data_IF_071010843354
#
_entry.id   IF_071010843354
#
_cell.length_a   1.000
_cell.length_b   1.000
_cell.length_c   1.000
_cell.angle_alpha   90.00
_cell.angle_beta   90.00
_cell.angle_gamma   90.00
#
_symmetry.space_group_name_H-M   'P 1'
#
loop_
_entity.id
_entity.type
_entity.pdbx_description
1 polymer ?
#
# COMPACT_ATOMS: atom_id res chain seq x y z
N UNK A 1 61.05 -43.04 16.61
CA UNK A 1 60.30 -42.39 15.09
C UNK A 1 60.39 -40.81 16.21
N UNK A 2 60.94 -39.65 15.13
CA UNK A 2 61.36 -38.30 15.01
C UNK A 2 60.05 -37.12 15.74
N UNK A 3 60.12 -36.67 17.05
CA UNK A 3 59.41 -36.01 17.28
C UNK A 3 58.75 -34.66 16.13
N UNK A 4 59.74 -34.44 15.24
CA UNK A 4 59.81 -33.33 14.09
C UNK A 4 58.64 -33.99 13.70
N UNK A 5 58.34 -35.54 13.18
CA UNK A 5 57.21 -36.07 12.32
C UNK A 5 55.94 -36.11 12.95
N UNK A 6 55.93 -35.86 14.06
CA UNK A 6 54.66 -35.91 14.90
C UNK A 6 54.08 -34.54 14.67
N UNK A 7 54.99 -33.35 14.87
CA UNK A 7 54.61 -32.17 14.83
C UNK A 7 54.20 -31.86 13.18
N UNK A 8 54.68 -32.06 12.62
CA UNK A 8 54.38 -31.90 10.94
C UNK A 8 53.10 -32.72 10.57
N UNK A 9 52.75 -33.88 11.12
CA UNK A 9 51.50 -34.43 10.82
C UNK A 9 50.38 -34.09 11.67
N UNK A 10 50.31 -33.92 13.13
CA UNK A 10 49.77 -32.79 13.88
C UNK A 10 49.32 -31.56 13.49
N UNK A 11 50.23 -30.30 12.59
CA UNK A 11 50.08 -29.35 12.55
C UNK A 11 49.51 -29.82 11.12
N UNK A 12 49.76 -30.24 10.23
CA UNK A 12 48.87 -30.71 8.75
C UNK A 12 47.34 -31.27 9.30
N UNK A 13 47.18 -31.73 10.03
CA UNK A 13 45.97 -32.07 10.06
C UNK A 13 44.72 -31.03 11.26
N UNK A 14 45.38 -30.37 12.32
CA UNK A 14 45.07 -28.99 12.24
C UNK A 14 44.47 -27.76 11.57
N UNK A 15 45.41 -27.77 10.29
CA UNK A 15 45.20 -26.92 9.36
C UNK A 15 44.00 -27.21 8.52
N UNK A 16 43.73 -28.41 8.29
CA UNK A 16 42.97 -29.12 7.12
C UNK A 16 41.36 -29.52 8.06
N UNK A 17 41.51 -29.06 9.35
CA UNK A 17 39.97 -29.32 9.82
C UNK A 17 39.41 -27.73 9.97
N UNK A 18 40.70 -26.56 10.32
CA UNK A 18 40.15 -25.07 10.48
C UNK A 18 39.55 -24.78 8.84
N UNK A 19 40.05 -25.61 7.83
CA UNK A 19 39.54 -24.42 6.44
C UNK A 19 38.47 -25.68 6.07
N UNK A 20 38.07 -26.38 6.45
CA UNK A 20 36.56 -27.46 6.15
C UNK A 20 35.10 -26.25 6.56
N UNK A 21 35.80 -25.94 7.84
CA UNK A 21 34.31 -25.24 7.99
C UNK A 21 33.12 -23.96 7.28
N UNK A 22 34.38 -23.12 6.15
CA UNK A 22 33.37 -21.84 5.50
C UNK A 22 33.16 -22.33 4.00
N UNK A 23 31.90 -23.26 4.14
CA UNK A 23 30.71 -23.29 3.19
C UNK A 23 29.46 -23.16 3.39
N UNK A 24 28.85 -21.74 3.61
CA UNK A 24 27.74 -21.16 4.05
C UNK A 24 27.27 -21.14 2.31
N UNK A 25 25.85 -21.91 2.06
CA UNK A 25 25.36 -21.63 0.94
C UNK A 25 24.74 -20.54 1.16
N UNK A 26 25.44 -19.17 0.19
CA UNK A 26 24.91 -17.81 -0.20
C UNK A 26 23.98 -17.97 -1.49
N UNK A 27 23.01 -19.02 -1.29
CA UNK A 27 22.17 -19.04 -2.73
C UNK A 27 20.49 -18.73 -2.55
N UNK A 28 20.27 -18.32 -1.53
CA UNK A 28 18.49 -18.31 -1.60
C UNK A 28 18.03 -16.99 -1.14
N UNK A 29 18.85 -16.25 -0.72
CA UNK A 29 18.40 -14.79 -0.48
C UNK A 29 18.70 -13.67 -1.77
N UNK A 30 18.94 -14.62 -3.01
CA UNK A 30 19.21 -13.55 -4.19
C UNK A 30 18.79 -12.55 -4.69
N UNK A 31 17.29 -14.13 -4.72
CA UNK A 31 15.94 -13.17 -5.55
C UNK A 31 15.20 -12.51 -4.90
N UNK A 32 15.23 -12.46 -3.78
CA UNK A 32 14.25 -11.52 -3.04
C UNK A 32 14.75 -10.04 -2.71
N UNK A 33 16.39 -10.13 -2.55
CA UNK A 33 16.98 -8.92 -2.63
C UNK A 33 16.95 -8.33 -3.60
N UNK A 34 17.21 -9.07 -5.07
CA UNK A 34 16.68 -8.49 -6.23
C UNK A 34 15.31 -7.73 -6.61
N UNK A 35 13.98 -8.19 -6.23
CA UNK A 35 13.24 -7.90 -5.96
C UNK A 35 13.29 -6.47 -5.00
N UNK A 36 13.50 -6.35 -3.57
CA UNK A 36 14.21 -5.03 -3.20
C UNK A 36 14.66 -4.22 -3.77
N UNK A 37 15.73 -4.66 -4.34
CA UNK A 37 16.48 -3.09 -5.38
C UNK A 37 15.69 -2.81 -6.38
N UNK A 38 15.07 -3.43 -6.65
CA UNK A 38 13.69 -3.44 -7.84
C UNK A 38 12.94 -2.22 -7.69
N UNK A 39 12.45 -2.74 -6.38
CA UNK A 39 11.44 -1.88 -5.49
C UNK A 39 12.24 -0.39 -5.38
N UNK A 40 12.93 -0.11 -5.02
CA UNK A 40 14.29 0.56 -4.17
C UNK A 40 14.13 1.82 -5.80
N UNK A 41 14.69 1.19 -7.05
CA UNK A 41 14.50 2.08 -8.08
C UNK A 41 13.52 3.19 -8.50
N UNK A 42 12.24 1.92 -8.18
CA UNK A 42 10.81 2.23 -8.44
C UNK A 42 10.74 3.31 -8.03
N UNK A 43 10.72 3.54 -6.67
CA UNK A 43 10.75 4.24 -5.98
C UNK A 43 11.38 5.74 -5.88
N UNK A 44 13.09 5.78 -6.28
CA UNK A 44 13.54 6.39 -6.55
C UNK A 44 13.33 7.17 -8.04
N UNK A 45 12.46 6.64 -8.77
CA UNK A 45 12.32 7.13 -10.10
C UNK A 45 10.66 7.78 -9.94
N UNK A 46 10.33 7.28 -9.15
CA UNK A 46 8.73 8.20 -8.63
C UNK A 46 9.27 9.28 -7.78
N UNK A 47 10.22 9.79 -6.93
CA UNK A 47 10.98 10.68 -6.05
C UNK A 47 10.99 11.65 -6.85
N UNK A 48 11.82 11.19 -8.21
CA UNK A 48 12.45 12.38 -9.52
C UNK A 48 11.37 12.66 -9.98
N UNK A 49 10.24 12.26 -10.28
CA UNK A 49 9.05 12.86 -10.63
C UNK A 49 8.75 12.44 -12.15
N UNK A 50 7.31 12.46 -12.59
CA UNK A 50 7.60 11.56 -14.04
C UNK A 50 6.06 12.43 -14.75
N UNK A 51 6.13 12.36 -16.10
CA UNK A 51 4.40 12.85 -16.75
C UNK A 51 3.79 11.40 -17.13
N UNK A 52 3.08 11.32 -16.71
CA UNK A 52 1.79 10.34 -17.25
C UNK A 52 1.80 9.86 -18.51
N UNK A 53 1.58 9.03 -19.14
CA UNK A 53 0.86 7.41 -18.11
C UNK A 53 2.16 6.90 -17.38
N UNK A 54 3.72 7.70 -17.98
CA UNK A 54 4.31 7.09 -16.78
C UNK A 54 4.03 6.25 -15.32
N UNK A 55 3.13 7.50 -14.82
CA UNK A 55 2.76 7.11 -13.37
C UNK A 55 1.98 5.79 -12.82
N UNK A 56 0.97 5.91 -14.04
CA UNK A 56 0.03 4.36 -13.77
C UNK A 56 1.04 2.92 -14.26
N UNK A 57 1.90 3.09 -14.68
CA UNK A 57 2.71 1.92 -14.94
C UNK A 57 3.70 1.82 -13.51
N UNK A 58 5.02 2.68 -13.12
CA UNK A 58 5.18 2.78 -11.90
C UNK A 58 4.48 2.30 -10.78
N UNK A 59 3.23 3.12 -10.33
CA UNK A 59 2.34 2.39 -9.41
C UNK A 59 2.32 0.59 -9.56
N UNK A 60 2.29 0.69 -10.73
CA UNK A 60 1.43 -1.05 -10.79
C UNK A 60 2.81 -1.77 -10.49
N UNK A 61 4.05 -1.11 -11.26
CA UNK A 61 5.32 -2.10 -10.80
C UNK A 61 5.91 -2.18 -9.68
N UNK A 62 5.18 -0.94 -8.68
CA UNK A 62 5.58 -0.93 -7.40
C UNK A 62 5.06 -2.31 -6.44
N UNK A 63 3.29 -2.36 -7.19
CA UNK A 63 2.77 -3.29 -6.45
C UNK A 63 2.62 -4.89 -6.52
N UNK A 64 3.25 -4.95 -7.33
CA UNK A 64 3.52 -5.90 -8.48
C UNK A 64 5.10 -6.65 -7.24
N UNK A 65 6.36 -6.04 -7.11
CA UNK A 65 7.81 -6.06 -6.62
C UNK A 65 6.91 -6.55 -5.47
N UNK A 66 6.03 -5.29 -4.27
CA UNK A 66 5.96 -5.81 -3.30
C UNK A 66 5.35 -7.01 -2.84
N UNK A 67 4.30 -7.45 -3.84
CA UNK A 67 3.18 -8.80 -4.08
C UNK A 67 4.67 -10.11 -4.11
N UNK A 68 5.82 -10.11 -5.22
CA UNK A 68 6.86 -10.59 -4.98
C UNK A 68 7.36 -11.17 -3.62
N UNK A 69 7.75 -9.49 -3.26
CA UNK A 69 8.13 -9.47 -1.78
C UNK A 69 7.79 -10.39 -1.14
N UNK A 70 6.80 -10.37 -0.97
CA UNK A 70 5.72 -10.93 0.34
C UNK A 70 5.65 -12.29 0.40
N UNK A 71 5.68 -12.88 -1.01
CA UNK A 71 5.26 -14.34 -1.41
C UNK A 71 7.16 -15.45 -1.19
N UNK A 72 7.90 -14.17 -1.76
CA UNK A 72 9.08 -14.86 -1.24
C UNK A 72 9.65 -14.81 0.39
N UNK A 73 9.05 -13.96 1.24
CA UNK A 73 8.90 -14.11 2.37
C UNK A 73 7.77 -15.31 3.49
N UNK A 74 7.16 -15.51 2.40
CA UNK A 74 6.08 -16.50 2.96
C UNK A 74 6.68 -17.81 2.42
N UNK A 75 7.27 -18.21 1.26
CA UNK A 75 7.34 -19.43 0.54
C UNK A 75 8.52 -19.17 0.35
N UNK A 76 9.93 -19.46 1.13
CA UNK A 76 11.10 -19.24 0.76
C UNK A 76 11.83 -20.33 -0.37
N UNK A 77 10.94 -21.22 -0.83
CA UNK A 77 11.77 -22.39 -1.40
C UNK A 77 10.37 -22.53 -2.87
N UNK A 78 9.90 -21.69 -3.22
CA UNK A 78 9.25 -21.83 -4.40
C UNK A 78 9.42 -21.45 -5.78
N UNK A 79 10.71 -21.74 -6.47
CA UNK A 79 10.94 -21.66 -7.87
C UNK A 79 9.88 -22.35 -8.40
N UNK A 80 8.53 -22.83 -8.04
CA UNK A 80 8.08 -23.31 -8.84
C UNK A 80 7.46 -22.19 -9.96
N UNK A 81 7.49 -22.09 -10.61
CA UNK A 81 7.19 -21.40 -12.02
C UNK A 81 5.57 -21.66 -11.91
N UNK A 82 5.13 -20.68 -11.51
CA UNK A 82 3.61 -20.25 -11.39
C UNK A 82 2.94 -20.88 -12.75
N UNK A 83 2.26 -22.13 -13.04
CA UNK A 83 1.36 -22.05 -14.45
C UNK A 83 1.22 -20.53 -14.32
N UNK A 84 1.47 -19.80 -15.79
CA UNK A 84 -0.19 -18.52 -15.77
C UNK A 84 -0.88 -18.91 -15.74
N UNK A 85 -2.08 -18.98 -14.94
CA UNK A 85 -3.16 -19.36 -15.25
C UNK A 85 -3.59 -18.68 -16.82
N UNK A 86 -4.49 -19.90 -17.63
CA UNK A 86 -4.58 -19.27 -19.09
C UNK A 86 -5.56 -17.75 -18.91
N UNK A 87 -5.04 -16.77 -19.68
CA UNK A 87 -5.82 -15.62 -19.98
C UNK A 87 -7.36 -16.22 -19.72
N UNK A 88 -8.15 -15.85 -19.07
CA UNK A 88 -9.30 -16.44 -18.97
C UNK A 88 -10.28 -15.18 -20.07
N UNK A 89 -10.36 -15.16 -20.99
CA UNK A 89 -11.24 -14.52 -22.04
C UNK A 89 -12.11 -13.87 -21.69
N UNK A 90 -12.13 -12.43 -21.68
CA UNK A 90 -13.57 -11.62 -21.26
C UNK A 90 -14.71 -12.17 -21.88
N UNK A 91 -15.57 -12.98 -21.46
CA UNK A 91 -16.78 -13.26 -21.74
C UNK A 91 -17.17 -11.97 -21.12
N UNK A 92 -17.78 -11.16 -21.75
CA UNK A 92 -18.40 -10.00 -21.51
C UNK A 92 -19.90 -10.88 -21.11
N UNK A 93 -20.33 -10.58 -19.92
CA UNK A 93 -21.48 -11.53 -19.23
C UNK A 93 -22.40 -10.46 -19.04
N UNK A 94 -23.65 -10.73 -19.98
CA UNK A 94 -24.47 -9.56 -19.83
C UNK A 94 -25.24 -9.27 -18.31
N UNK A 95 -24.92 -8.40 -18.13
CA UNK A 95 -25.36 -7.63 -16.66
C UNK A 95 -26.70 -8.31 -16.22
N UNK A 96 -27.60 -8.73 -15.14
CA UNK A 96 -28.89 -9.24 -14.80
C UNK A 96 -29.40 -8.01 -13.59
N UNK A 97 -30.62 -7.47 -14.46
CA UNK A 97 -31.60 -6.73 -13.46
C UNK A 97 -31.39 -7.45 -12.23
N UNK A 98 -30.85 -6.61 -11.26
CA UNK A 98 -31.21 -7.01 -10.13
C UNK A 98 -31.51 -5.86 -9.15
N UNK A 99 -32.90 -6.09 -8.38
CA UNK A 99 -34.18 -5.05 -7.88
C UNK A 99 -32.76 -5.11 -6.35
N UNK A 100 -33.51 -4.14 -5.53
CA UNK A 100 -32.57 -3.49 -4.55
C UNK A 100 -33.18 -4.22 -3.09
N UNK A 101 -32.30 -5.18 -2.46
CA UNK A 101 -32.33 -5.78 -1.52
C UNK A 101 -30.85 -4.91 -0.65
N UNK A 102 -30.83 -4.18 0.19
CA UNK A 102 -30.07 -3.63 1.11
C UNK A 102 -30.14 -4.83 2.12
N UNK A 103 -29.07 -6.00 1.53
CA UNK A 103 -28.03 -6.45 2.84
C UNK A 103 -26.93 -5.13 2.96
N UNK A 104 -26.45 -4.92 4.55
CA UNK A 104 -25.11 -4.48 4.58
C UNK A 104 -24.10 -5.51 4.59
N UNK A 105 -23.86 -5.21 3.12
CA UNK A 105 -22.11 -6.20 3.05
C UNK A 105 -21.21 -5.74 4.41
N UNK A 106 -20.76 -6.50 4.98
CA UNK A 106 -19.52 -6.67 5.68
C UNK A 106 -18.77 -6.39 4.67
N UNK A 107 -18.18 -5.05 4.45
CA UNK A 107 -16.88 -4.92 3.62
C UNK A 107 -15.73 -4.87 4.60
N UNK A 108 -15.14 -6.25 4.21
CA UNK A 108 -13.85 -7.11 4.56
C UNK A 108 -12.83 -5.70 3.44
N UNK A 109 -12.45 -4.52 4.68
CA UNK A 109 -11.09 -3.90 3.84
C UNK A 109 -10.33 -4.71 3.11
N UNK A 110 -10.10 -5.26 2.37
CA UNK A 110 -9.19 -5.97 1.88
C UNK A 110 -7.52 -6.04 2.02
N UNK A 111 -7.30 -4.58 2.40
CA UNK A 111 -6.17 -3.83 2.24
C UNK A 111 -5.71 -2.75 3.89
N UNK A 112 -5.58 -3.18 4.71
CA UNK A 112 -5.25 -1.97 5.97
C UNK A 112 -4.60 -1.08 5.85
N UNK A 113 -3.08 -1.67 5.04
CA UNK A 113 -2.09 -0.90 4.80
C UNK A 113 -1.99 -0.05 3.68
N UNK A 114 -2.85 0.41 3.19
CA UNK A 114 -2.92 1.28 2.10
C UNK A 114 -3.13 2.75 2.76
N UNK A 115 -3.36 3.25 3.85
CA UNK A 115 -2.97 4.85 4.41
C UNK A 115 -1.19 4.22 5.57
N UNK A 116 -1.17 3.27 5.29
CA UNK A 116 0.12 3.60 6.62
C UNK A 116 -0.46 4.02 8.20
N UNK A 117 0.54 4.14 8.86
CA UNK A 117 0.13 4.26 10.40
C UNK A 117 -0.26 5.83 10.85
N UNK A 118 -0.83 6.49 9.20
CA UNK A 118 -1.17 7.58 9.13
C UNK A 118 -2.78 7.55 9.65
N UNK A 119 -2.53 7.82 11.04
CA UNK A 119 -4.01 8.23 12.03
C UNK A 119 -4.19 9.59 11.25
N UNK A 120 -5.37 8.79 10.25
CA UNK A 120 -6.14 10.34 9.05
C UNK A 120 -7.00 11.37 10.50
N UNK A 121 -5.87 12.41 10.87
CA UNK A 121 -7.09 13.56 11.90
C UNK A 121 -8.13 14.12 11.10
N UNK A 122 -9.29 13.64 11.17
CA UNK A 122 -10.69 14.33 10.00
C UNK A 122 -10.94 15.54 11.31
N UNK A 123 -10.74 16.52 11.07
CA UNK A 123 -10.45 17.77 12.02
C UNK A 123 -12.16 18.52 11.13
N UNK A 124 -13.19 18.60 12.01
CA UNK A 124 -14.06 19.45 11.51
C UNK A 124 -13.57 20.85 11.47
N UNK A 125 -14.95 21.63 10.78
CA UNK A 125 -14.64 22.94 10.40
C UNK A 125 -14.64 23.94 11.42
N UNK A 126 -15.60 23.39 12.52
CA UNK A 126 -15.53 24.07 14.12
C UNK A 126 -15.35 22.87 14.70
N UNK A 127 -15.36 23.46 16.35
CA UNK A 127 -15.29 22.65 17.65
C UNK A 127 -16.23 23.12 18.07
N UNK A 128 -16.60 21.85 19.77
CA UNK A 128 -16.99 22.66 20.72
C UNK A 128 -18.65 22.49 20.11
N UNK A 129 -19.40 23.22 21.29
CA UNK A 129 -20.75 23.71 21.11
C UNK A 129 -20.94 24.42 19.23
N UNK A 130 -20.15 25.56 19.24
CA UNK A 130 -20.09 25.63 17.56
C UNK A 130 -19.86 24.68 16.60
N UNK A 131 -19.67 23.42 16.28
CA UNK A 131 -19.25 22.49 15.56
C UNK A 131 -20.92 21.91 15.44
N UNK A 132 -21.70 21.77 17.31
CA UNK A 132 -22.91 21.14 16.85
C UNK A 132 -24.12 21.88 16.23
N UNK A 133 -23.91 23.68 16.30
CA UNK A 133 -24.87 24.33 15.85
C UNK A 133 -24.34 24.31 14.72
N UNK A 134 -22.85 24.35 13.96
CA UNK A 134 -23.00 24.06 12.63
C UNK A 134 -23.47 23.39 11.89
N UNK A 135 -23.67 21.92 12.61
CA UNK A 135 -24.58 20.78 12.29
C UNK A 135 -25.94 20.81 11.96
N UNK A 136 -26.27 21.81 12.95
CA UNK A 136 -27.58 21.76 12.81
C UNK A 136 -28.23 23.25 11.55
N UNK A 137 -27.33 23.96 11.46
CA UNK A 137 -27.23 25.20 10.42
C UNK A 137 -27.20 24.63 9.22
N UNK A 138 -25.84 23.77 9.12
CA UNK A 138 -25.87 23.33 7.61
C UNK A 138 -26.56 22.23 7.05
N UNK A 139 -27.39 22.50 6.10
CA UNK A 139 -27.91 21.29 5.22
C UNK A 139 -27.64 21.17 3.77
N UNK A 140 -26.81 20.42 3.64
CA UNK A 140 -26.45 20.34 2.29
C UNK A 140 -27.60 19.59 1.24
N UNK A 141 -27.56 20.22 0.16
CA UNK A 141 -28.12 20.06 -0.79
C UNK A 141 -28.25 18.56 -1.60
N UNK A 142 -29.41 18.14 -1.38
CA UNK A 142 -28.93 16.28 -2.17
C UNK A 142 -28.16 15.87 -2.85
N UNK A 143 -27.72 16.85 -4.15
CA UNK A 143 -26.69 17.19 -5.00
C UNK A 143 -25.25 16.22 -4.36
N UNK A 144 -25.17 17.59 -3.01
CA UNK A 144 -23.82 17.10 -2.37
C UNK A 144 -23.78 16.08 -1.64
N UNK A 145 -24.65 15.36 -0.80
CA UNK A 145 -25.08 13.70 -0.62
C UNK A 145 -24.13 12.90 -1.69
N UNK A 146 -24.43 13.21 -2.64
CA UNK A 146 -23.48 12.34 -3.69
C UNK A 146 -23.63 12.46 -5.09
N UNK A 147 -22.43 13.33 -4.89
CA UNK A 147 -21.82 14.55 -6.15
C UNK A 147 -21.55 13.50 -7.06
N UNK A 148 -22.04 13.43 -7.92
CA UNK A 148 -21.84 12.49 -9.32
C UNK A 148 -20.53 12.83 -10.32
N UNK A 149 -20.00 13.61 -9.98
CA UNK A 149 -18.57 13.90 -10.58
C UNK A 149 -17.97 15.36 -9.81
N UNK A 150 -16.73 15.54 -9.85
CA UNK A 150 -15.94 16.19 -9.76
C UNK A 150 -16.15 18.04 -10.16
N UNK A 151 -16.70 18.13 -11.02
CA UNK A 151 -17.57 19.40 -10.95
C UNK A 151 -18.24 19.54 -10.00
N UNK A 152 -19.07 18.55 -9.61
CA UNK A 152 -20.28 18.74 -8.59
C UNK A 152 -19.81 18.97 -7.47
N UNK A 153 -18.96 17.97 -7.24
CA UNK A 153 -18.05 18.17 -5.78
C UNK A 153 -17.48 19.26 -5.75
N UNK A 154 -16.62 20.09 -6.60
CA UNK A 154 -15.87 21.37 -6.19
C UNK A 154 -16.95 22.56 -5.90
N UNK A 155 -18.40 22.38 -6.26
CA UNK A 155 -19.32 23.06 -6.28
C UNK A 155 -20.26 23.25 -5.08
N UNK A 156 -20.20 21.67 -4.60
CA UNK A 156 -20.39 21.83 -3.20
C UNK A 156 -19.49 22.09 -1.95
N UNK A 157 -18.06 22.43 -2.44
CA UNK A 157 -17.35 22.75 -1.00
C UNK A 157 -17.28 24.26 -1.66
N UNK A 158 -17.35 25.03 -2.61
CA UNK A 158 -17.85 26.18 -2.39
C UNK A 158 -18.89 26.36 -1.89
N UNK A 159 -19.86 25.85 -2.05
CA UNK A 159 -21.01 25.82 -1.03
C UNK A 159 -21.06 26.15 0.64
N UNK A 160 -20.60 24.51 0.89
CA UNK A 160 -20.08 24.65 2.05
C UNK A 160 -19.19 25.52 2.53
N UNK A 161 -18.28 26.40 2.30
CA UNK A 161 -17.41 27.45 2.57
C UNK A 161 -18.19 28.90 2.52
N UNK A 162 -18.98 29.17 1.44
CA UNK A 162 -19.87 30.22 1.77
C UNK A 162 -21.25 30.30 3.31
N UNK A 163 -21.35 28.92 3.52
CA UNK A 163 -22.68 28.84 4.26
C UNK A 163 -21.50 28.79 5.43
N UNK A 164 -20.12 28.31 5.57
CA UNK A 164 -19.46 28.69 7.04
C UNK A 164 -18.93 29.91 7.62
N UNK A 165 -19.05 30.63 6.01
CA UNK A 165 -18.78 32.07 6.65
C UNK A 165 -19.99 32.80 6.77
N UNK A 166 -20.74 32.43 6.24
CA UNK A 166 -22.75 33.19 7.21
C UNK A 166 -22.82 32.76 8.38
N UNK A 167 -22.67 31.30 8.85
CA UNK A 167 -22.78 31.06 10.15
C UNK A 167 -21.44 31.46 10.77
N UNK A 168 -20.81 31.56 10.32
CA UNK A 168 -19.45 32.48 11.60
C UNK A 168 -19.76 34.06 11.77
N UNK A 169 -20.27 34.58 11.04
CA UNK A 169 -21.10 35.80 10.91
C UNK A 169 -22.17 35.92 12.15
N UNK A 170 -23.29 34.88 12.18
CA UNK A 170 -23.96 34.98 12.72
C UNK A 170 -23.77 34.31 13.78
N UNK A 171 -23.09 33.27 14.11
CA UNK A 171 -22.57 33.02 15.80
C UNK A 171 -21.92 34.03 16.77
N UNK A 172 -20.93 34.62 16.09
CA UNK A 172 -20.13 35.81 16.40
C UNK A 172 -20.96 36.83 17.38
N UNK A 173 -22.25 36.83 16.73
CA UNK A 173 -23.62 37.90 17.24
C UNK A 173 -24.30 37.58 18.44
N UNK A 174 -24.26 35.87 18.51
CA UNK A 174 -25.16 35.14 19.38
C UNK A 174 -24.50 34.80 20.94
N UNK A 175 -23.44 35.39 21.06
CA UNK A 175 -22.50 35.40 21.83
C UNK A 175 -22.42 36.70 22.55
#
# INVERSE_FOLDING_TARGET
>A
MNFINRIVVNGFTVICIVSGFHSIPVQAQSDCEKHRKSLAQVRSEMRLGYREPRGNYLRQKERELKDKIRICHKYPRSTKKRNKPPAKALKKEALPAASPASTVADFQIRNPDQLGDQVLHIKGLFTGEKQTAWLRFYQPPKQCLHPKSTRIFAKCLAYRDKQAAMFSKVWGKSE
#
